data_IF_344684676650
#
_entry.id   IF_344684676650
#
_cell.length_a   1.000
_cell.length_b   1.000
_cell.length_c   1.000
_cell.angle_alpha   90.00
_cell.angle_beta   90.00
_cell.angle_gamma   90.00
#
_symmetry.space_group_name_H-M   'P 1'
#
loop_
_entity.id
_entity.type
_entity.pdbx_description
1 polymer ?
#
# COMPACT_ATOMS: atom_id res chain seq x y z
N UNK A 1 -0.54 -29.25 -14.59
CA UNK A 1 0.29 -29.15 -14.27
C UNK A 1 0.04 -28.31 -12.87
N UNK A 2 -0.16 -28.78 -11.43
CA UNK A 2 -0.72 -27.79 -10.54
C UNK A 2 0.66 -27.50 -9.72
N UNK A 3 0.90 -26.66 -9.15
CA UNK A 3 2.23 -26.11 -8.26
C UNK A 3 1.62 -24.99 -7.24
N UNK A 4 0.82 -25.85 -5.95
CA UNK A 4 0.87 -25.55 -4.81
C UNK A 4 1.83 -24.56 -4.31
N UNK A 5 1.65 -23.38 -3.52
CA UNK A 5 3.47 -22.48 -2.95
C UNK A 5 2.54 -22.54 -1.84
N UNK A 6 3.31 -23.36 -0.51
CA UNK A 6 2.80 -22.75 0.78
C UNK A 6 3.79 -21.58 1.35
N UNK A 7 3.35 -20.99 2.80
CA UNK A 7 4.14 -19.55 3.23
C UNK A 7 5.30 -19.97 3.85
N UNK A 8 6.48 -19.15 3.95
CA UNK A 8 7.74 -19.24 4.44
C UNK A 8 7.42 -18.58 5.66
N UNK A 9 7.96 -18.72 7.01
CA UNK A 9 7.64 -18.49 8.35
C UNK A 9 9.18 -17.37 8.72
N UNK A 10 9.42 -16.32 9.20
CA UNK A 10 9.79 -15.17 9.15
C UNK A 10 11.25 -15.44 9.84
N UNK A 11 12.59 -15.28 9.63
CA UNK A 11 13.99 -15.77 10.28
C UNK A 11 14.07 -14.75 11.52
N UNK A 12 14.80 -15.10 12.90
CA UNK A 12 14.54 -14.75 14.13
C UNK A 12 16.08 -14.18 13.98
N UNK A 13 16.14 -12.46 14.12
CA UNK A 13 17.27 -12.04 14.47
C UNK A 13 17.80 -11.38 15.88
N UNK A 14 18.72 -12.05 16.64
CA UNK A 14 18.95 -11.85 17.38
C UNK A 14 19.33 -10.49 18.10
N UNK A 15 18.36 -9.46 18.87
CA UNK A 15 18.37 -8.05 19.57
C UNK A 15 19.82 -8.92 20.86
N UNK A 16 20.74 -8.19 20.49
CA UNK A 16 21.63 -8.09 21.17
C UNK A 16 21.00 -6.47 21.87
N UNK A 17 21.26 -7.17 23.44
CA UNK A 17 20.61 -5.84 24.53
C UNK A 17 21.77 -5.80 25.28
N UNK A 18 22.54 -4.39 24.64
CA UNK A 18 23.91 -3.88 25.81
C UNK A 18 23.31 -3.82 26.85
N UNK A 19 23.51 -4.56 27.73
CA UNK A 19 23.11 -3.69 29.58
C UNK A 19 23.56 -2.66 29.43
N UNK A 20 22.97 -1.35 30.39
CA UNK A 20 23.27 0.14 30.71
C UNK A 20 24.74 -0.59 31.79
N UNK A 21 25.54 0.20 31.11
CA UNK A 21 26.57 0.26 32.69
C UNK A 21 25.80 1.53 33.85
N UNK A 22 25.53 0.83 34.68
CA UNK A 22 25.36 1.47 35.93
C UNK A 22 26.49 2.29 36.33
N UNK A 23 25.83 3.92 37.11
CA UNK A 23 26.95 4.59 37.72
C UNK A 23 27.65 4.09 38.41
N UNK A 24 28.05 3.23 39.04
CA UNK A 24 29.17 2.25 39.61
C UNK A 24 30.35 2.15 39.08
N UNK A 25 30.01 2.04 37.55
CA UNK A 25 30.86 1.57 36.69
C UNK A 25 32.24 2.65 36.81
N UNK A 26 31.97 3.84 37.47
CA UNK A 26 32.98 5.03 36.94
C UNK A 26 33.95 5.20 38.79
N UNK A 27 33.68 4.41 39.48
CA UNK A 27 34.46 4.64 40.68
C UNK A 27 35.28 3.98 40.93
N UNK A 28 35.47 2.49 40.31
CA UNK A 28 36.22 1.62 40.41
C UNK A 28 37.46 1.35 40.17
N UNK A 29 38.20 2.11 39.01
CA UNK A 29 39.49 2.07 38.38
C UNK A 29 40.13 2.61 39.79
N UNK A 30 40.84 2.20 40.46
CA UNK A 30 42.28 2.19 41.24
C UNK A 30 43.39 2.70 40.30
N UNK A 31 43.94 3.37 40.86
CA UNK A 31 44.95 4.43 39.94
C UNK A 31 46.17 3.95 40.19
N UNK A 32 46.56 2.51 39.11
CA UNK A 32 47.84 1.76 38.83
C UNK A 32 48.91 2.62 38.80
N UNK A 33 49.14 3.33 39.63
CA UNK A 33 50.53 3.88 39.94
C UNK A 33 50.86 4.90 40.67
N UNK A 34 51.45 3.98 41.78
CA UNK A 34 52.04 4.33 43.25
C UNK A 34 52.64 3.24 43.25
N UNK A 35 53.44 2.27 42.68
CA UNK A 35 54.04 1.05 42.76
C UNK A 35 55.46 1.06 42.10
N UNK A 36 55.61 2.17 41.23
CA UNK A 36 56.81 2.42 40.50
C UNK A 36 57.93 3.62 40.92
N UNK A 37 57.40 4.57 42.14
CA UNK A 37 57.95 5.38 42.95
C UNK A 37 58.85 5.29 43.60
N UNK A 38 58.50 4.07 44.54
CA UNK A 38 59.14 4.22 45.86
C UNK A 38 60.61 3.61 45.87
N UNK A 39 60.86 2.55 44.81
CA UNK A 39 62.00 2.16 44.66
C UNK A 39 63.37 3.35 44.12
N UNK A 40 62.76 3.79 43.66
CA UNK A 40 64.04 5.37 42.69
C UNK A 40 64.48 6.13 43.70
N UNK A 41 64.05 6.24 45.31
CA UNK A 41 64.16 7.29 46.17
C UNK A 41 65.32 6.86 47.08
N UNK A 42 65.81 5.84 47.10
CA UNK A 42 67.18 5.13 48.23
C UNK A 42 68.76 5.07 47.56
N UNK A 43 68.64 5.74 45.64
CA UNK A 43 69.79 5.14 45.34
C UNK A 43 70.89 6.48 45.30
N UNK A 44 70.16 7.76 45.56
CA UNK A 44 71.01 8.65 45.65
C UNK A 44 70.84 9.48 46.99
N UNK A 45 71.44 9.27 48.55
CA UNK A 45 71.39 9.64 49.25
C UNK A 45 72.56 10.60 49.08
N UNK A 46 72.75 11.59 49.72
CA UNK A 46 74.50 12.30 49.64
C UNK A 46 75.34 11.54 50.91
N UNK A 47 76.14 11.11 50.84
CA UNK A 47 77.02 11.35 51.58
C UNK A 47 77.46 12.91 52.89
N UNK A 48 77.05 12.79 53.88
CA UNK A 48 77.75 14.21 54.81
C UNK A 48 79.13 14.38 54.58
N UNK A 49 79.37 15.49 53.47
CA UNK A 49 81.28 15.99 53.51
C UNK A 49 81.04 17.14 54.14
N UNK A 50 81.79 16.81 55.20
CA UNK A 50 82.32 18.18 56.34
C UNK A 50 83.14 19.14 55.08
N UNK A 51 82.89 20.45 55.71
CA UNK A 51 83.85 21.29 54.83
C UNK A 51 82.61 22.87 55.32
N UNK A 52 83.08 23.80 56.10
CA UNK A 52 82.63 25.21 56.27
C UNK A 52 82.74 25.92 55.56
N UNK A 53 81.43 26.87 55.65
CA UNK A 53 81.64 28.15 55.31
C UNK A 53 80.91 29.03 54.01
N UNK A 54 79.56 29.34 53.76
CA UNK A 54 78.69 30.39 52.97
C UNK A 54 78.57 29.86 52.09
N UNK A 55 76.89 30.15 51.66
CA UNK A 55 75.75 30.66 52.46
C UNK A 55 74.80 30.13 52.31
N UNK A 56 73.38 30.30 53.25
CA UNK A 56 72.30 29.66 52.76
C UNK A 56 71.10 30.26 51.44
N UNK A 57 71.58 31.63 51.27
CA UNK A 57 70.72 31.92 49.96
C UNK A 57 70.55 31.45 48.52
N UNK A 58 71.27 30.51 48.25
CA UNK A 58 71.40 30.13 46.90
C UNK A 58 70.27 28.69 47.03
N UNK A 59 69.81 28.32 47.83
CA UNK A 59 68.95 27.17 47.94
C UNK A 59 67.59 27.33 48.34
N UNK A 60 67.29 28.29 49.34
CA UNK A 60 65.78 29.29 49.37
C UNK A 60 65.51 29.75 48.02
N UNK A 61 66.70 30.45 47.00
CA UNK A 61 65.90 30.86 45.93
C UNK A 61 65.84 30.02 44.91
N UNK A 62 66.17 28.47 44.76
CA UNK A 62 66.04 27.75 43.87
C UNK A 62 64.60 27.03 44.60
N UNK A 63 64.61 26.47 45.73
CA UNK A 63 63.27 26.10 46.39
C UNK A 63 62.14 27.54 45.85
N UNK A 64 62.02 28.81 45.87
CA UNK A 64 61.86 29.71 45.25
C UNK A 64 61.45 30.00 44.00
N UNK A 65 62.38 29.49 43.21
CA UNK A 65 62.16 29.34 41.43
C UNK A 65 60.99 28.23 41.49
N UNK A 66 61.20 26.78 42.08
CA UNK A 66 60.53 25.83 42.04
C UNK A 66 58.90 25.73 42.31
N UNK A 67 58.91 26.79 43.28
CA UNK A 67 57.23 26.63 43.90
C UNK A 67 56.66 27.64 42.61
N UNK A 68 57.39 28.96 42.33
CA UNK A 68 57.36 29.69 41.13
C UNK A 68 56.39 28.88 40.19
N UNK A 69 57.40 28.35 39.68
CA UNK A 69 57.17 27.37 38.64
C UNK A 69 55.85 26.21 38.52
N UNK A 70 55.71 25.99 40.02
CA UNK A 70 54.53 24.65 41.04
C UNK A 70 53.20 25.44 40.32
N UNK A 71 53.18 26.76 40.79
CA UNK A 71 52.19 27.76 41.02
C UNK A 71 51.78 28.11 39.51
N UNK A 72 52.79 28.24 38.70
CA UNK A 72 52.44 28.71 37.69
C UNK A 72 52.00 27.45 36.77
N UNK A 73 52.39 26.29 36.87
CA UNK A 73 51.35 25.26 36.18
C UNK A 73 50.20 24.59 36.58
N UNK A 74 50.35 24.83 37.95
CA UNK A 74 48.48 24.81 38.70
C UNK A 74 47.73 26.31 38.12
N UNK A 75 48.05 26.73 37.62
CA UNK A 75 47.28 28.27 37.23
C UNK A 75 47.01 27.40 35.88
N UNK A 76 48.01 27.28 34.82
CA UNK A 76 47.98 27.04 33.79
C UNK A 76 47.12 26.00 33.59
N UNK A 77 46.93 24.77 34.24
CA UNK A 77 45.73 23.50 34.06
C UNK A 77 44.67 23.90 34.75
N UNK A 78 44.15 24.41 35.72
CA UNK A 78 43.33 25.11 36.30
C UNK A 78 42.31 26.18 35.28
N UNK A 79 43.29 26.79 34.45
CA UNK A 79 42.75 27.47 33.67
C UNK A 79 42.18 27.05 32.45
N UNK A 80 42.89 26.14 32.21
CA UNK A 80 42.36 24.86 31.02
C UNK A 80 41.58 23.77 31.23
N UNK A 81 41.25 23.25 32.51
CA UNK A 81 40.19 22.71 33.24
C UNK A 81 38.66 23.61 33.11
N UNK A 82 38.78 24.93 33.48
CA UNK A 82 37.86 25.72 33.75
C UNK A 82 37.37 25.97 31.91
N UNK A 83 37.89 26.44 30.94
CA UNK A 83 37.95 26.25 29.47
C UNK A 83 37.26 25.26 29.13
N UNK A 84 37.79 23.94 29.38
CA UNK A 84 36.84 22.27 28.63
C UNK A 84 35.84 22.47 29.84
N UNK A 85 35.68 22.83 31.27
CA UNK A 85 34.15 22.61 31.61
C UNK A 85 33.13 23.90 31.13
N UNK A 86 33.24 25.12 30.53
CA UNK A 86 33.08 25.88 29.85
C UNK A 86 32.43 25.12 28.57
N UNK A 87 32.93 25.15 27.81
CA UNK A 87 33.01 24.37 26.95
C UNK A 87 31.90 23.30 27.00
N UNK A 88 32.49 22.27 27.70
CA UNK A 88 31.46 21.26 27.72
C UNK A 88 29.75 21.58 28.38
N UNK A 89 29.41 22.40 29.29
CA UNK A 89 28.50 23.41 29.55
C UNK A 89 27.83 24.13 28.16
N UNK A 90 28.33 24.87 27.69
CA UNK A 90 27.94 25.05 26.32
C UNK A 90 27.23 23.98 25.26
N UNK A 91 27.75 22.97 24.87
CA UNK A 91 27.54 21.96 24.42
C UNK A 91 26.24 21.19 24.73
N UNK A 92 26.14 21.06 26.29
CA UNK A 92 25.40 20.87 27.10
C UNK A 92 24.16 21.54 27.12
N UNK A 93 24.13 22.74 27.03
CA UNK A 93 22.97 23.52 27.14
C UNK A 93 22.67 23.72 26.04
N UNK A 94 23.60 23.80 24.35
CA UNK A 94 22.88 23.22 22.88
C UNK A 94 22.46 22.38 22.42
N UNK A 95 22.71 21.12 23.33
CA UNK A 95 21.86 19.88 23.32
C UNK A 95 20.73 19.80 24.27
N UNK A 96 20.34 20.58 25.16
CA UNK A 96 19.07 20.70 26.12
C UNK A 96 17.85 21.14 25.01
N UNK A 97 18.65 22.29 24.23
CA UNK A 97 17.77 23.25 23.51
C UNK A 97 17.12 22.34 22.43
N UNK A 98 18.84 21.80 21.82
CA UNK A 98 17.81 21.15 20.71
C UNK A 98 16.90 19.67 20.93
N UNK A 99 16.85 19.09 22.16
CA UNK A 99 16.23 17.99 22.23
C UNK A 99 14.80 18.41 23.14
N UNK A 100 14.48 19.87 23.30
CA UNK A 100 13.10 20.19 23.59
C UNK A 100 12.61 20.74 22.02
N UNK A 101 13.43 20.96 21.70
CA UNK A 101 13.49 21.77 19.93
C UNK A 101 12.24 19.98 19.28
N UNK A 102 13.04 19.32 19.65
CA UNK A 102 12.78 17.84 18.96
C UNK A 102 11.78 17.20 19.67
N UNK A 103 11.41 17.44 20.87
CA UNK A 103 10.32 16.82 21.48
C UNK A 103 8.99 17.73 21.08
N UNK A 104 8.99 18.85 20.96
CA UNK A 104 8.05 19.80 20.04
C UNK A 104 7.60 19.18 19.06
N UNK A 105 8.45 19.10 18.01
CA UNK A 105 8.21 18.58 16.46
C UNK A 105 7.90 17.11 16.41
N UNK A 106 8.32 16.30 17.88
CA UNK A 106 7.79 14.91 17.82
C UNK A 106 6.05 14.97 18.18
N UNK A 107 5.59 16.24 18.61
CA UNK A 107 3.64 16.44 19.34
C UNK A 107 3.42 16.89 18.00
N UNK A 108 4.12 17.74 17.22
CA UNK A 108 3.42 18.15 15.81
C UNK A 108 3.30 17.17 15.18
N UNK A 109 3.84 15.87 15.12
CA UNK A 109 3.66 15.07 13.94
C UNK A 109 3.16 14.36 14.76
N UNK A 110 3.00 14.15 15.72
CA UNK A 110 1.58 12.83 16.04
C UNK A 110 0.32 13.27 15.79
N UNK A 111 0.23 14.79 16.46
CA UNK A 111 -1.13 15.59 15.89
C UNK A 111 -1.52 15.47 14.83
N UNK A 112 -0.11 15.97 13.87
CA UNK A 112 -0.77 15.81 12.15
C UNK A 112 -1.29 14.24 11.69
N UNK A 113 -0.22 13.17 12.93
CA UNK A 113 -0.70 12.16 12.33
C UNK A 113 -1.90 11.53 12.30
N UNK A 114 -2.56 11.69 13.64
CA UNK A 114 -3.94 11.94 14.15
C UNK A 114 -5.14 12.13 12.98
N UNK A 115 -4.59 13.80 12.86
CA UNK A 115 -5.31 14.08 11.95
C UNK A 115 -5.59 13.56 10.57
N UNK A 116 -4.81 13.10 10.27
CA UNK A 116 -4.55 12.19 8.71
C UNK A 116 -5.44 10.99 9.11
N UNK A 117 -5.12 10.20 10.10
CA UNK A 117 -5.52 9.34 10.02
C UNK A 117 -7.09 9.31 10.08
N UNK A 118 -7.58 10.37 10.99
CA UNK A 118 -9.11 10.41 11.03
C UNK A 118 -10.01 10.50 9.60
N UNK A 119 -9.10 11.67 8.37
CA UNK A 119 -9.47 11.64 7.30
C UNK A 119 -9.56 10.71 6.91
N UNK A 120 -8.19 9.89 6.54
CA UNK A 120 -7.99 8.65 6.29
C UNK A 120 -9.28 7.86 6.83
N UNK A 121 -9.94 7.62 8.02
CA UNK A 121 -11.14 6.63 7.98
C UNK A 121 -12.14 7.31 7.43
N UNK A 122 -12.63 8.63 7.75
CA UNK A 122 -13.90 8.96 6.67
C UNK A 122 -13.85 9.09 5.47
N UNK A 123 -12.76 8.91 4.58
CA UNK A 123 -12.68 8.68 3.18
C UNK A 123 -12.79 7.42 2.74
N UNK A 124 -12.45 6.63 3.70
CA UNK A 124 -12.65 5.21 3.72
C UNK A 124 -14.13 4.67 3.81
N UNK A 125 -14.58 5.70 4.93
CA UNK A 125 -16.46 5.31 4.94
C UNK A 125 -16.88 5.74 3.56
N UNK A 126 -16.71 6.71 2.94
CA UNK A 126 -17.42 7.52 1.61
C UNK A 126 -17.26 7.04 0.64
N UNK A 127 -15.75 6.08 0.58
CA UNK A 127 -15.27 4.99 -0.36
C UNK A 127 -16.58 3.91 -0.09
N UNK A 128 -16.97 3.76 1.02
CA UNK A 128 -17.66 2.18 1.14
C UNK A 128 -19.27 2.74 0.59
N UNK A 129 -19.33 3.51 1.04
CA UNK A 129 -21.07 4.17 0.87
C UNK A 129 -21.16 4.20 -0.97
N UNK A 130 -19.73 4.72 -1.55
CA UNK A 130 -20.02 4.79 -2.94
C UNK A 130 -19.95 3.93 -3.78
N UNK A 131 -18.82 2.81 -3.06
CA UNK A 131 -19.15 1.09 -3.62
C UNK A 131 -20.85 0.69 -3.53
N UNK A 132 -21.07 0.48 -2.19
CA UNK A 132 -22.90 0.32 -2.11
C UNK A 132 -23.42 0.93 -3.05
N UNK A 133 -23.44 2.14 -3.48
CA UNK A 133 -24.42 2.96 -4.53
C UNK A 133 -24.19 2.52 -5.93
N UNK A 134 -22.43 2.05 -6.34
CA UNK A 134 -22.57 1.83 -7.44
C UNK A 134 -23.31 0.48 -7.51
N UNK A 135 -22.82 -0.43 -6.75
CA UNK A 135 -22.99 -1.82 -7.02
C UNK A 135 -25.08 -1.59 -6.85
N UNK A 136 -25.67 -0.91 -5.92
CA UNK A 136 -27.09 -0.76 -5.76
C UNK A 136 -27.62 -0.29 -8.04
N UNK A 137 -26.71 0.59 -8.34
CA UNK A 137 -27.39 1.33 -9.54
C UNK A 137 -26.68 0.70 -10.78
N UNK A 138 -25.39 -0.36 -10.60
CA UNK A 138 -25.50 -1.38 -11.18
C UNK A 138 -26.77 -2.73 -11.69
N UNK A 139 -26.65 -3.03 -10.48
CA UNK A 139 -28.12 -4.29 -10.11
C UNK A 139 -29.38 -3.39 -10.99
N UNK A 140 -29.82 -2.42 -10.70
CA UNK A 140 -31.01 -1.40 -11.07
C UNK A 140 -30.40 -1.29 -12.21
N UNK A 141 -29.58 -0.60 -13.23
CA UNK A 141 -29.32 -0.78 -14.27
C UNK A 141 -29.94 -2.18 -15.33
N UNK A 142 -29.05 -3.40 -14.75
CA UNK A 142 -29.58 -5.05 -14.81
C UNK A 142 -30.79 -5.14 -15.12
N UNK A 143 -31.61 -4.83 -13.96
CA UNK A 143 -32.66 -4.78 -13.75
C UNK A 143 -34.16 -4.35 -14.55
N UNK A 144 -33.68 -3.02 -14.53
CA UNK A 144 -34.78 -1.98 -15.87
C UNK A 144 -34.12 -2.41 -17.64
N UNK A 145 -32.71 -2.91 -17.55
CA UNK A 145 -32.38 -3.18 -18.72
C UNK A 145 -32.95 -4.79 -19.54
N UNK A 146 -33.20 -5.76 -18.48
CA UNK A 146 -33.54 -7.43 -18.61
C UNK A 146 -35.30 -7.21 -18.86
N UNK A 147 -35.56 -6.00 -17.80
CA UNK A 147 -37.50 -6.06 -18.25
C UNK A 147 -37.19 -5.22 -19.27
N UNK A 148 -36.69 -4.37 -19.82
CA UNK A 148 -36.75 -3.92 -21.35
C UNK A 148 -36.53 -4.80 -22.97
N UNK A 149 -35.84 -6.07 -22.12
CA UNK A 149 -35.03 -6.61 -23.53
C UNK A 149 -36.41 -8.27 -23.21
N UNK A 150 -37.05 -8.21 -21.99
CA UNK A 150 -37.87 -9.50 -21.83
C UNK A 150 -38.59 -10.00 -22.87
N UNK A 151 -39.10 -9.01 -23.92
CA UNK A 151 -39.86 -9.57 -24.74
C UNK A 151 -39.44 -9.82 -26.35
N UNK A 152 -38.11 -9.53 -25.91
CA UNK A 152 -36.96 -9.58 -27.45
C UNK A 152 -36.35 -11.09 -27.75
N UNK A 153 -36.14 -11.59 -28.88
CA UNK A 153 -35.92 -12.80 -29.09
C UNK A 153 -34.51 -12.28 -29.93
N UNK A 154 -33.07 -13.23 -29.77
CA UNK A 154 -32.03 -12.67 -30.17
C UNK A 154 -32.05 -14.28 -31.40
N UNK A 155 -31.96 -13.90 -32.52
CA UNK A 155 -31.99 -14.68 -33.86
C UNK A 155 -30.12 -14.84 -34.63
N UNK A 156 -29.93 -15.79 -34.32
CA UNK A 156 -28.33 -15.73 -34.70
C UNK A 156 -28.44 -16.83 -36.20
N UNK A 157 -27.73 -16.58 -37.65
CA UNK A 157 -27.41 -17.51 -38.55
C UNK A 157 -28.20 -17.11 -39.89
N UNK A 158 -28.97 -15.93 -39.51
CA UNK A 158 -29.74 -15.77 -40.61
C UNK A 158 -29.19 -15.11 -41.34
N UNK A 159 -29.05 -15.47 -42.70
CA UNK A 159 -27.95 -14.89 -44.05
C UNK A 159 -27.77 -13.54 -44.23
N UNK A 160 -27.12 -12.46 -44.87
CA UNK A 160 -27.82 -10.89 -44.74
C UNK A 160 -28.25 -10.59 -46.52
N UNK A 161 -28.72 -11.55 -47.00
CA UNK A 161 -30.04 -11.07 -48.18
C UNK A 161 -30.39 -10.22 -48.02
N UNK A 162 -30.12 -9.12 -49.18
CA UNK A 162 -31.48 -7.71 -49.36
C UNK A 162 -33.01 -8.42 -48.99
N UNK A 163 -33.76 -9.21 -49.22
CA UNK A 163 -34.78 -9.96 -49.34
C UNK A 163 -34.95 -10.30 -47.93
N UNK A 164 -34.40 -10.66 -47.32
CA UNK A 164 -34.38 -10.96 -45.59
C UNK A 164 -34.36 -10.18 -44.97
N UNK A 165 -33.41 -8.48 -45.22
CA UNK A 165 -33.43 -7.43 -44.47
C UNK A 165 -34.29 -6.82 -44.51
N UNK A 166 -34.93 -6.52 -45.64
CA UNK A 166 -36.48 -5.71 -46.21
C UNK A 166 -37.37 -5.98 -45.49
N UNK A 167 -38.02 -7.54 -45.07
CA UNK A 167 -38.63 -8.38 -44.38
C UNK A 167 -38.69 -9.35 -43.54
N UNK A 168 -37.87 -8.58 -42.18
CA UNK A 168 -37.49 -9.24 -41.07
C UNK A 168 -38.64 -9.77 -40.34
N UNK A 169 -39.94 -9.40 -40.45
CA UNK A 169 -41.03 -9.56 -39.85
C UNK A 169 -41.74 -11.01 -40.47
N UNK A 170 -41.98 -10.69 -42.15
CA UNK A 170 -42.23 -11.86 -42.94
C UNK A 170 -41.33 -13.36 -42.26
N UNK A 171 -40.05 -12.88 -42.30
CA UNK A 171 -38.87 -14.39 -41.84
C UNK A 171 -39.28 -14.23 -40.35
N UNK A 172 -39.32 -14.15 -39.65
CA UNK A 172 -39.59 -14.63 -38.10
C UNK A 172 -40.81 -15.19 -38.18
N UNK A 173 -41.82 -14.56 -38.85
CA UNK A 173 -43.37 -15.33 -39.04
C UNK A 173 -42.72 -16.88 -39.73
N UNK A 174 -42.10 -16.57 -40.69
CA UNK A 174 -41.44 -18.23 -41.63
C UNK A 174 -40.97 -19.28 -40.73
N UNK A 175 -40.32 -18.52 -39.65
CA UNK A 175 -39.53 -19.44 -39.29
C UNK A 175 -40.38 -20.08 -37.32
N UNK A 176 -41.36 -19.33 -37.49
CA UNK A 176 -42.30 -19.64 -36.30
C UNK A 176 -42.83 -20.70 -36.62
N UNK A 177 -43.61 -20.97 -38.26
CA UNK A 177 -44.08 -21.87 -38.66
C UNK A 177 -43.63 -22.77 -38.99
N UNK A 178 -42.34 -23.13 -39.44
CA UNK A 178 -41.62 -23.88 -39.57
C UNK A 178 -41.05 -24.63 -37.95
N UNK A 179 -40.87 -23.48 -37.32
CA UNK A 179 -40.43 -24.98 -35.79
C UNK A 179 -41.66 -24.98 -34.98
N UNK A 180 -42.82 -23.60 -34.36
CA UNK A 180 -43.52 -24.07 -33.55
C UNK A 180 -44.78 -23.83 -34.32
N UNK A 181 -45.00 -24.80 -35.43
CA UNK A 181 -46.90 -25.24 -35.71
C UNK A 181 -47.77 -25.26 -34.58
N UNK A 182 -47.72 -25.52 -33.69
CA UNK A 182 -48.57 -25.69 -32.09
C UNK A 182 -48.82 -24.28 -31.63
N UNK A 183 -48.06 -23.35 -31.73
CA UNK A 183 -47.99 -22.00 -31.09
C UNK A 183 -48.74 -21.78 -31.87
N UNK A 184 -49.13 -21.82 -33.30
CA UNK A 184 -50.15 -20.98 -33.98
C UNK A 184 -51.25 -21.49 -34.13
N UNK A 185 -51.41 -22.92 -34.12
CA UNK A 185 -52.44 -23.72 -34.15
C UNK A 185 -53.30 -23.20 -32.26
N UNK A 186 -52.38 -23.38 -31.37
CA UNK A 186 -53.35 -22.75 -29.94
C UNK A 186 -53.61 -21.16 -30.52
N UNK A 187 -53.78 -20.32 -31.32
CA UNK A 187 -54.21 -18.75 -31.49
C UNK A 187 -53.35 -17.87 -30.93
N UNK A 188 -51.58 -18.42 -30.39
CA UNK A 188 -50.84 -17.76 -29.98
C UNK A 188 -50.37 -16.30 -30.80
N UNK A 189 -50.45 -14.80 -30.05
CA UNK A 189 -50.33 -13.94 -30.60
C UNK A 189 -48.58 -13.81 -31.03
N UNK A 190 -48.13 -14.06 -32.53
CA UNK A 190 -46.87 -14.35 -33.01
C UNK A 190 -46.26 -13.15 -33.31
N UNK A 191 -47.36 -11.52 -33.18
CA UNK A 191 -47.16 -10.65 -34.20
C UNK A 191 -45.54 -10.09 -33.46
N UNK A 192 -44.73 -9.04 -34.01
CA UNK A 192 -44.07 -8.98 -33.67
C UNK A 192 -43.76 -7.68 -33.77
N UNK A 193 -43.14 -6.44 -33.28
CA UNK A 193 -43.65 -4.95 -32.59
C UNK A 193 -42.94 -4.46 -33.62
N UNK A 194 -41.24 -5.05 -33.41
CA UNK A 194 -40.29 -4.67 -34.52
C UNK A 194 -39.19 -5.72 -34.61
N UNK A 195 -38.67 -6.17 -35.90
CA UNK A 195 -37.19 -6.46 -36.04
C UNK A 195 -36.25 -5.88 -36.87
N UNK A 196 -35.01 -5.67 -36.18
CA UNK A 196 -34.03 -5.48 -36.56
C UNK A 196 -32.99 -6.01 -35.99
N UNK A 197 -31.46 -5.55 -37.52
CA UNK A 197 -30.15 -6.29 -37.56
C UNK A 197 -29.49 -5.51 -36.33
N UNK A 198 -28.58 -6.10 -35.36
CA UNK A 198 -27.98 -5.68 -34.57
C UNK A 198 -26.32 -5.98 -34.29
N UNK A 199 -25.40 -5.31 -34.57
CA UNK A 199 -25.00 -3.73 -35.06
C UNK A 199 -25.77 -3.75 -36.01
N UNK A 200 -26.25 -1.94 -36.05
CA UNK A 200 -27.01 -1.71 -37.26
C UNK A 200 -26.06 -1.25 -38.57
N UNK A 201 -25.01 -1.57 -38.72
CA UNK A 201 -24.21 -1.50 -39.74
C UNK A 201 -23.27 -2.59 -39.43
N UNK A 202 -23.21 -2.78 -40.65
CA UNK A 202 -22.48 -4.24 -41.07
C UNK A 202 -21.21 -3.60 -41.47
N UNK A 203 -20.02 -4.29 -40.41
CA UNK A 203 -18.39 -3.90 -40.40
C UNK A 203 -18.05 -5.16 -41.40
N UNK A 204 -17.19 -4.33 -42.68
CA UNK A 204 -16.32 -4.94 -43.55
C UNK A 204 -15.31 -6.28 -42.71
N UNK A 205 -15.15 -6.15 -41.72
CA UNK A 205 -13.86 -7.18 -40.86
C UNK A 205 -14.83 -8.53 -40.55
N UNK A 206 -16.78 -8.23 -40.33
CA UNK A 206 -17.11 -9.43 -39.81
C UNK A 206 -17.51 -10.18 -41.12
N UNK A 207 -17.13 -11.54 -41.03
CA UNK A 207 -17.56 -12.60 -41.82
C UNK A 207 -19.22 -13.25 -41.69
N UNK A 208 -19.10 -13.11 -40.16
CA UNK A 208 -20.39 -13.47 -40.07
C UNK A 208 -21.71 -12.80 -39.93
N UNK A 209 -22.95 -13.68 -40.12
CA UNK A 209 -24.19 -12.75 -40.60
C UNK A 209 -24.89 -11.78 -39.21
N UNK A 210 -24.90 -10.90 -38.96
CA UNK A 210 -25.56 -9.88 -38.25
C UNK A 210 -26.97 -10.73 -37.51
N UNK A 211 -26.83 -10.45 -36.16
CA UNK A 211 -27.83 -10.91 -35.33
C UNK A 211 -29.12 -10.15 -35.60
N UNK A 212 -30.01 -10.58 -35.30
CA UNK A 212 -31.73 -10.06 -35.46
C UNK A 212 -32.06 -9.96 -33.94
N UNK A 213 -32.33 -8.75 -33.94
CA UNK A 213 -33.38 -8.60 -32.80
C UNK A 213 -34.61 -8.60 -33.11
N UNK A 214 -35.76 -9.27 -32.32
CA UNK A 214 -37.56 -9.17 -32.64
C UNK A 214 -37.77 -9.12 -31.27
N UNK A 215 -38.69 -7.86 -31.21
CA UNK A 215 -39.44 -7.72 -30.30
C UNK A 215 -41.08 -7.88 -30.77
N UNK A 216 -41.33 -9.16 -29.53
CA UNK A 216 -42.48 -9.67 -29.60
C UNK A 216 -43.73 -8.92 -28.77
N UNK A 217 -44.84 -8.79 -29.28
CA UNK A 217 -46.40 -8.00 -28.70
C UNK A 217 -46.51 -8.57 -27.28
N UNK A 218 -46.56 -10.64 -27.33
CA UNK A 218 -46.67 -10.93 -26.05
C UNK A 218 -45.41 -11.72 -25.43
N UNK A 219 -45.22 -11.69 -24.67
CA UNK A 219 -43.92 -11.94 -23.50
C UNK A 219 -44.12 -13.54 -23.56
N UNK A 220 -45.67 -14.29 -23.65
CA UNK A 220 -45.68 -15.86 -23.50
C UNK A 220 -45.29 -16.07 -24.58
N UNK A 221 -46.10 -15.50 -25.88
CA UNK A 221 -45.34 -16.49 -27.05
C UNK A 221 -44.17 -16.31 -27.23
N UNK A 222 -43.31 -15.20 -26.76
CA UNK A 222 -42.01 -15.40 -26.98
C UNK A 222 -41.29 -16.29 -25.95
N UNK A 223 -41.74 -16.40 -24.81
CA UNK A 223 -41.10 -17.30 -23.67
C UNK A 223 -41.47 -19.06 -24.20
N UNK A 224 -42.72 -19.32 -24.88
CA UNK A 224 -42.84 -20.68 -25.51
C UNK A 224 -41.83 -20.67 -26.88
N UNK A 225 -42.12 -19.95 -27.81
CA UNK A 225 -40.80 -20.11 -28.96
C UNK A 225 -39.29 -20.07 -28.25
N UNK A 226 -39.16 -19.72 -27.33
CA UNK A 226 -37.65 -20.23 -26.67
C UNK A 226 -37.70 -21.36 -25.63
N UNK A 227 -38.73 -21.40 -25.30
CA UNK A 227 -38.87 -23.11 -24.83
C UNK A 227 -38.35 -24.24 -25.67
N UNK A 228 -39.61 -24.00 -27.09
CA UNK A 228 -39.28 -24.79 -27.82
C UNK A 228 -37.43 -24.96 -28.76
N UNK A 229 -36.59 -23.78 -28.69
CA UNK A 229 -35.57 -23.37 -29.20
C UNK A 229 -34.60 -24.13 -27.99
N UNK A 230 -34.49 -24.36 -26.79
CA UNK A 230 -33.72 -25.06 -26.35
C UNK A 230 -34.03 -26.38 -26.32
N UNK A 231 -35.10 -27.04 -26.59
CA UNK A 231 -34.99 -28.28 -27.12
C UNK A 231 -34.64 -28.78 -28.36
N UNK A 232 -34.84 -27.98 -29.33
CA UNK A 232 -34.40 -28.00 -30.22
C UNK A 232 -34.13 -27.44 -31.13
N UNK A 233 -32.79 -27.39 -32.54
CA UNK A 233 -32.23 -26.47 -33.38
C UNK A 233 -33.05 -26.28 -34.58
N UNK A 234 -33.67 -24.87 -34.34
CA UNK A 234 -34.45 -23.93 -35.39
C UNK A 234 -33.71 -23.71 -36.56
N UNK A 235 -34.59 -24.02 -37.54
CA UNK A 235 -34.31 -23.54 -39.11
C UNK A 235 -35.16 -21.97 -39.65
N UNK A 236 -34.71 -22.06 -40.72
CA UNK A 236 -35.51 -21.39 -41.27
C UNK A 236 -35.08 -21.88 -42.95
N UNK A 237 -36.27 -22.17 -43.75
CA UNK A 237 -35.85 -22.95 -45.29
C UNK A 237 -35.00 -23.82 -45.19
N UNK A 238 -34.65 -24.57 -44.02
CA UNK A 238 -34.21 -25.72 -43.95
C UNK A 238 -32.58 -25.52 -43.74
N UNK A 239 -32.37 -24.53 -43.33
CA UNK A 239 -30.84 -23.88 -42.64
C UNK A 239 -30.78 -24.05 -41.40
N UNK A 240 -29.72 -24.56 -40.51
CA UNK A 240 -30.04 -24.20 -39.48
C UNK A 240 -30.17 -22.72 -38.60
N UNK A 241 -30.34 -22.01 -37.26
CA UNK A 241 -30.60 -21.16 -36.69
C UNK A 241 -30.27 -21.18 -35.60
N UNK A 242 -29.86 -19.79 -34.76
CA UNK A 242 -29.86 -20.35 -33.13
C UNK A 242 -30.53 -19.20 -32.53
N UNK A 243 -32.00 -19.31 -31.74
CA UNK A 243 -33.13 -18.19 -31.03
C UNK A 243 -32.52 -18.42 -29.61
N UNK A 244 -31.98 -17.05 -29.33
CA UNK A 244 -31.57 -17.32 -27.52
C UNK A 244 -32.55 -16.00 -27.16
N UNK A 245 -32.46 -15.96 -25.85
CA UNK A 245 -32.64 -14.93 -25.05
C UNK A 245 -32.22 -13.96 -25.30
N UNK A 246 -32.49 -12.08 -25.63
CA UNK A 246 -31.32 -10.77 -25.37
C UNK A 246 -31.55 -10.55 -23.95
N UNK A 247 -29.96 -10.62 -23.52
CA UNK A 247 -29.86 -10.18 -22.38
C UNK A 247 -28.52 -8.88 -22.77
#
# INVERSE_FOLDING_TARGET
>A
MASSTEPQKPQNTKKNKKKGATLDTFYGAKIQNTEQTEDNIKENAPKPSRGNGNSPQTYEEFESEMTKKMEAFWEEKLEMVQKKFTHLQNQFDQTVKENQALKARIRQLEDNDRVKEQESIKQSQNTKKLEENIKYLTDKVIDLENRGRRDNLRIIGLPEKPEINTKLDMVIQDIIKENCPEILEQGGNTATDRAHRTPSTLSSQKTTPRNVIAKFQSYQTKEKILQEARKRQFRYKGMPIRVTQDL
#
